data_IF_540164788449
#
_entry.id   IF_540164788449
#
_cell.length_a   1.000
_cell.length_b   1.000
_cell.length_c   1.000
_cell.angle_alpha   90.00
_cell.angle_beta   90.00
_cell.angle_gamma   90.00
#
_symmetry.space_group_name_H-M   'P 1'
#
loop_
_entity.id
_entity.type
_entity.pdbx_description
1 polymer ?
#
# COMPACT_ATOMS: atom_id res chain seq x y z
N UNK A 1 -40.29 37.58 37.93
CA UNK A 1 -39.10 37.61 38.79
C UNK A 1 -38.26 37.23 39.09
N UNK A 2 -38.53 35.62 39.76
CA UNK A 2 -37.61 34.37 39.98
C UNK A 2 -37.39 33.56 38.85
N UNK A 3 -38.66 33.73 37.91
CA UNK A 3 -38.78 32.72 36.40
C UNK A 3 -36.99 33.58 35.08
N UNK A 4 -36.73 34.84 35.54
CA UNK A 4 -36.03 35.25 34.84
C UNK A 4 -34.32 34.85 35.43
N UNK A 5 -34.54 34.79 36.65
CA UNK A 5 -33.51 34.43 37.17
C UNK A 5 -32.90 32.87 37.48
N UNK A 6 -34.50 32.19 36.91
CA UNK A 6 -34.04 30.65 36.80
C UNK A 6 -33.09 30.40 35.67
N UNK A 7 -33.66 31.21 34.25
CA UNK A 7 -33.48 30.92 33.23
C UNK A 7 -32.04 31.48 32.62
N UNK A 8 -31.56 32.64 33.34
CA UNK A 8 -30.49 33.14 33.54
C UNK A 8 -29.56 31.97 34.29
N UNK A 9 -29.95 31.19 35.29
CA UNK A 9 -29.18 30.54 35.37
C UNK A 9 -28.59 29.19 34.59
N UNK A 10 -29.84 28.53 34.03
CA UNK A 10 -30.05 27.93 33.41
C UNK A 10 -29.18 28.10 31.45
N UNK A 11 -29.07 29.36 31.32
CA UNK A 11 -28.22 29.50 30.27
C UNK A 11 -26.96 29.45 30.70
N UNK A 12 -26.63 30.35 31.76
CA UNK A 12 -24.87 29.92 32.56
C UNK A 12 -24.55 28.45 32.43
N UNK A 13 -25.54 27.57 32.97
CA UNK A 13 -25.22 26.22 33.04
C UNK A 13 -24.81 25.37 31.72
N UNK A 14 -25.72 26.25 30.75
CA UNK A 14 -25.86 25.33 28.98
C UNK A 14 -24.16 26.53 28.39
N UNK A 15 -24.17 27.56 28.87
CA UNK A 15 -22.86 28.51 28.78
C UNK A 15 -21.29 27.41 28.88
N UNK A 16 -21.65 26.79 29.93
CA UNK A 16 -20.57 26.61 30.61
C UNK A 16 -20.52 24.48 30.34
N UNK A 17 -21.18 24.06 29.77
CA UNK A 17 -21.39 23.10 28.93
C UNK A 17 -20.75 23.28 27.79
N UNK A 18 -21.04 24.26 27.19
CA UNK A 18 -20.68 24.76 25.61
C UNK A 18 -19.24 25.03 25.63
N UNK A 19 -18.41 25.52 26.62
CA UNK A 19 -16.92 25.68 26.70
C UNK A 19 -16.18 24.26 26.36
N UNK A 20 -16.78 23.81 27.47
CA UNK A 20 -16.39 22.22 27.77
C UNK A 20 -16.42 21.85 26.57
N UNK A 21 -17.44 21.51 25.55
CA UNK A 21 -17.65 20.79 24.41
C UNK A 21 -16.72 21.67 23.52
N UNK A 22 -16.52 22.42 23.47
CA UNK A 22 -16.02 23.69 22.37
C UNK A 22 -14.14 23.23 22.62
N UNK A 23 -13.64 23.18 23.99
CA UNK A 23 -12.26 22.72 24.28
C UNK A 23 -12.06 20.95 23.90
N UNK A 24 -13.16 20.36 24.27
CA UNK A 24 -12.86 18.85 23.63
C UNK A 24 -13.43 19.18 22.23
N UNK A 25 -13.53 19.78 21.25
CA UNK A 25 -13.50 19.72 19.84
C UNK A 25 -12.25 20.20 19.33
N UNK A 26 -11.83 21.00 19.63
CA UNK A 26 -10.41 21.69 19.98
C UNK A 26 -9.06 20.69 19.78
N UNK A 27 -9.48 20.04 20.86
CA UNK A 27 -8.55 18.95 21.75
C UNK A 27 -8.32 17.78 20.36
N UNK A 28 -9.52 17.22 19.60
CA UNK A 28 -9.73 16.66 18.65
C UNK A 28 -9.54 17.06 17.72
N UNK A 29 -9.46 18.07 17.27
CA UNK A 29 -8.98 18.59 15.90
C UNK A 29 -7.26 18.84 15.93
N UNK A 30 -6.54 19.24 16.70
CA UNK A 30 -5.24 18.65 17.34
C UNK A 30 -4.49 17.84 17.14
N UNK A 31 -5.65 16.47 17.90
CA UNK A 31 -5.30 15.07 17.39
C UNK A 31 -5.40 15.10 16.12
N UNK A 32 -6.34 15.13 15.39
CA UNK A 32 -6.92 14.73 14.27
C UNK A 32 -5.69 15.36 13.07
N UNK A 33 -4.77 16.36 13.49
CA UNK A 33 -3.47 17.39 12.80
C UNK A 33 -2.44 16.53 13.25
N UNK A 34 -2.63 15.98 14.10
CA UNK A 34 -0.97 14.83 14.27
C UNK A 34 -1.53 13.46 13.71
N UNK A 35 -2.52 13.07 13.60
CA UNK A 35 -2.60 12.05 13.09
C UNK A 35 -2.74 11.86 11.69
N UNK A 36 -2.93 12.85 11.03
CA UNK A 36 -2.49 13.18 9.33
C UNK A 36 -0.89 13.27 9.30
N UNK A 37 -0.04 13.95 10.21
CA UNK A 37 1.41 14.04 10.14
C UNK A 37 2.04 12.75 10.04
N UNK A 38 1.69 11.74 11.01
CA UNK A 38 1.75 9.96 11.06
C UNK A 38 1.68 9.08 9.74
N UNK A 39 -0.02 9.87 9.29
CA UNK A 39 -0.27 9.08 8.04
C UNK A 39 0.89 9.46 6.79
N UNK A 40 1.17 11.26 6.95
CA UNK A 40 1.48 11.56 5.56
C UNK A 40 3.31 11.28 5.53
N UNK A 41 3.77 11.01 6.85
CA UNK A 41 4.96 9.83 6.94
C UNK A 41 4.68 8.32 6.42
N UNK A 42 3.88 8.06 6.68
CA UNK A 42 3.91 6.53 6.16
C UNK A 42 3.05 6.21 4.84
N UNK A 43 2.71 7.08 4.26
CA UNK A 43 2.49 7.47 3.24
C UNK A 43 3.59 6.98 1.95
N UNK A 44 4.71 8.20 2.49
CA UNK A 44 5.71 8.60 1.77
C UNK A 44 6.64 7.21 1.84
N UNK A 45 6.69 6.83 3.12
CA UNK A 45 7.34 5.70 2.99
C UNK A 45 6.83 4.03 2.55
N UNK A 46 5.75 4.06 2.17
CA UNK A 46 5.05 3.56 1.63
C UNK A 46 5.49 3.76 0.33
N UNK A 47 5.33 4.75 -0.77
CA UNK A 47 5.75 5.34 -1.82
C UNK A 47 7.53 4.72 -2.08
N UNK A 48 8.26 5.48 -0.97
CA UNK A 48 9.41 5.19 -1.26
C UNK A 48 9.74 3.56 -2.20
N UNK A 49 8.89 2.68 -0.63
CA UNK A 49 8.91 1.17 -0.53
C UNK A 49 8.76 0.49 -1.86
N UNK A 50 7.25 0.78 -2.60
CA UNK A 50 6.59 0.80 -4.09
C UNK A 50 7.86 1.00 -4.69
N UNK A 51 8.69 2.11 -4.94
CA UNK A 51 9.52 2.57 -5.81
C UNK A 51 10.37 1.50 -5.82
N UNK A 52 11.23 1.42 -4.85
CA UNK A 52 11.98 0.21 -4.79
C UNK A 52 11.75 -0.74 -5.28
N UNK A 53 10.75 -1.25 -5.13
CA UNK A 53 10.22 -2.68 -5.56
C UNK A 53 10.17 -2.97 -6.70
N UNK A 54 9.59 -1.69 -7.80
CA UNK A 54 9.32 -1.36 -8.57
C UNK A 54 10.81 -1.18 -9.66
N UNK A 55 11.80 -0.87 -8.93
CA UNK A 55 13.05 -0.86 -9.30
C UNK A 55 13.76 -2.06 -9.05
N UNK A 56 13.28 -3.05 -8.63
CA UNK A 56 14.07 -4.51 -8.36
C UNK A 56 13.29 -5.15 -9.26
N UNK A 57 12.05 -5.80 -9.48
CA UNK A 57 11.22 -5.63 -10.51
C UNK A 57 11.76 -5.96 -11.74
N UNK A 58 12.27 -4.09 -12.37
CA UNK A 58 12.76 -4.26 -13.30
C UNK A 58 14.18 -4.87 -13.35
N UNK A 59 15.31 -4.74 -12.56
CA UNK A 59 16.10 -5.40 -11.91
C UNK A 59 15.94 -7.36 -12.55
N UNK A 60 15.09 -8.22 -11.94
CA UNK A 60 15.08 -8.80 -12.23
C UNK A 60 14.47 -9.44 -13.81
N UNK A 61 13.55 -8.30 -14.65
CA UNK A 61 12.87 -8.59 -16.04
C UNK A 61 13.97 -8.70 -16.57
N UNK A 62 15.33 -7.73 -16.35
CA UNK A 62 16.69 -7.71 -17.44
C UNK A 62 17.48 -8.96 -17.14
N UNK A 63 17.16 -9.51 -15.91
CA UNK A 63 18.08 -10.96 -15.39
C UNK A 63 17.64 -12.33 -16.36
N UNK A 64 16.16 -11.94 -16.27
CA UNK A 64 15.17 -13.10 -17.25
C UNK A 64 15.69 -13.13 -18.63
N UNK A 65 15.63 -11.56 -19.13
CA UNK A 65 16.02 -11.74 -20.38
C UNK A 65 17.52 -12.14 -20.93
N UNK A 66 17.99 -11.75 -19.95
CA UNK A 66 19.84 -12.44 -20.06
C UNK A 66 19.75 -13.67 -20.14
N UNK A 67 18.80 -14.28 -19.27
CA UNK A 67 18.64 -16.07 -19.07
C UNK A 67 18.03 -16.84 -20.24
N UNK A 68 17.22 -15.77 -20.98
CA UNK A 68 16.87 -15.98 -22.30
C UNK A 68 17.66 -16.33 -23.54
N UNK A 69 18.70 -15.19 -23.56
CA UNK A 69 19.69 -14.92 -24.65
C UNK A 69 20.70 -16.60 -23.93
N UNK A 70 21.05 -16.46 -22.89
CA UNK A 70 21.75 -18.12 -22.85
C UNK A 70 21.20 -19.11 -22.94
N UNK A 71 19.86 -19.63 -23.00
CA UNK A 71 19.16 -20.44 -23.36
C UNK A 71 19.38 -20.81 -24.62
N UNK A 72 19.08 -19.77 -25.41
CA UNK A 72 19.17 -19.35 -26.54
C UNK A 72 20.69 -20.31 -26.91
N UNK A 73 21.45 -19.82 -26.68
CA UNK A 73 23.03 -19.90 -27.19
C UNK A 73 23.22 -21.29 -26.77
N UNK A 74 22.81 -21.69 -25.48
CA UNK A 74 23.04 -23.26 -25.25
C UNK A 74 22.23 -24.36 -26.30
N UNK A 75 20.94 -23.58 -26.83
CA UNK A 75 20.29 -24.80 -27.97
C UNK A 75 21.06 -24.74 -28.84
N UNK A 76 21.69 -23.38 -29.45
CA UNK A 76 22.04 -23.29 -30.81
C UNK A 76 23.70 -24.27 -30.78
N UNK A 77 24.53 -24.32 -29.47
CA UNK A 77 25.42 -24.65 -29.41
C UNK A 77 25.24 -26.50 -29.24
N UNK A 78 24.06 -26.77 -28.46
CA UNK A 78 23.98 -28.15 -28.27
C UNK A 78 23.46 -29.07 -29.86
N UNK A 79 22.51 -28.73 -30.77
CA UNK A 79 22.42 -28.62 -32.21
C UNK A 79 23.80 -28.87 -33.16
N UNK A 80 24.53 -27.69 -32.55
CA UNK A 80 25.79 -27.95 -33.44
C UNK A 80 26.59 -29.11 -32.58
N UNK A 81 26.78 -29.43 -31.92
CA UNK A 81 27.23 -30.66 -31.14
C UNK A 81 26.11 -31.66 -31.27
N UNK A 82 24.84 -32.11 -31.55
CA UNK A 82 24.80 -33.03 -31.92
C UNK A 82 24.81 -33.48 -33.94
N UNK A 83 24.94 -32.27 -34.22
CA UNK A 83 25.08 -32.42 -36.01
C UNK A 83 26.97 -33.45 -35.83
N UNK A 84 27.47 -33.08 -35.25
CA UNK A 84 28.81 -33.45 -35.29
C UNK A 84 29.05 -34.65 -34.76
N UNK A 85 28.20 -35.07 -33.96
CA UNK A 85 28.29 -36.21 -33.47
C UNK A 85 27.61 -37.03 -33.91
N UNK A 86 26.20 -36.58 -35.05
CA UNK A 86 25.58 -37.65 -36.14
C UNK A 86 26.90 -37.90 -37.31
N UNK A 87 27.73 -37.08 -37.60
CA UNK A 87 29.04 -37.35 -38.42
C UNK A 87 29.84 -38.34 -37.79
N UNK A 88 29.84 -38.68 -36.44
CA UNK A 88 30.69 -39.04 -36.06
C UNK A 88 30.35 -40.33 -36.10
N UNK A 89 29.12 -41.08 -35.72
CA UNK A 89 28.21 -41.95 -35.36
C UNK A 89 28.45 -42.98 -37.22
N UNK A 90 27.86 -41.89 -38.05
CA UNK A 90 28.13 -41.82 -39.63
C UNK A 90 29.60 -42.80 -40.08
N UNK A 91 30.73 -42.32 -39.20
CA UNK A 91 32.47 -42.69 -39.74
C UNK A 91 32.34 -44.20 -39.48
N UNK A 92 31.66 -43.80 -37.68
CA UNK A 92 32.04 -45.21 -36.94
C UNK A 92 31.38 -46.58 -37.79
N UNK A 93 30.10 -46.33 -38.53
CA UNK A 93 29.01 -47.50 -39.40
C UNK A 93 30.10 -47.58 -40.34
N UNK A 94 30.62 -47.03 -41.27
CA UNK A 94 31.73 -46.93 -42.38
C UNK A 94 32.60 -47.91 -42.18
N UNK A 95 33.07 -47.48 -40.65
CA UNK A 95 34.45 -48.01 -40.23
C UNK A 95 34.52 -49.66 -40.32
N UNK A 96 32.84 -49.90 -39.29
CA UNK A 96 32.40 -51.00 -38.77
C UNK A 96 32.40 -51.97 -40.13
N UNK A 97 31.52 -51.23 -40.82
CA UNK A 97 31.66 -51.93 -42.44
C UNK A 97 32.92 -52.21 -43.21
N UNK A 98 33.78 -51.23 -43.48
CA UNK A 98 34.97 -51.47 -43.87
C UNK A 98 36.17 -52.76 -43.27
N UNK A 99 35.75 -52.41 -41.92
CA UNK A 99 36.65 -53.46 -41.18
C UNK A 99 35.70 -55.08 -41.52
N UNK A 100 34.55 -55.25 -41.09
CA UNK A 100 33.95 -55.96 -41.99
C UNK A 100 34.25 -57.07 -43.08
N UNK A 101 34.63 -56.04 -44.67
CA UNK A 101 35.20 -56.29 -45.76
C UNK A 101 35.97 -56.90 -45.38
N UNK A 102 37.10 -56.32 -44.88
CA UNK A 102 38.44 -56.68 -44.97
C UNK A 102 38.95 -57.79 -43.86
N UNK A 103 38.28 -58.01 -42.87
CA UNK A 103 37.96 -59.55 -42.38
C UNK A 103 37.50 -61.05 -42.90
N UNK A 104 36.43 -60.46 -43.85
CA UNK A 104 36.12 -61.11 -44.85
C UNK A 104 37.27 -61.66 -45.62
N UNK A 105 38.00 -60.63 -46.72
CA UNK A 105 38.79 -60.74 -47.56
C UNK A 105 40.43 -61.46 -46.58
N UNK A 106 40.13 -61.51 -45.58
CA UNK A 106 41.70 -61.58 -44.77
C UNK A 106 41.18 -63.33 -44.86
N UNK A 107 39.97 -63.65 -44.58
CA UNK A 107 40.14 -65.36 -44.00
C UNK A 107 39.78 -65.83 -45.54
N UNK A 108 39.45 -65.12 -46.97
CA UNK A 108 39.82 -65.56 -47.84
C UNK A 108 41.05 -65.71 -48.37
N UNK A 109 42.52 -64.71 -47.69
CA UNK A 109 43.41 -65.29 -48.05
C UNK A 109 43.92 -66.75 -47.06
N UNK A 110 43.40 -66.86 -46.61
CA UNK A 110 43.55 -68.15 -45.73
C UNK A 110 45.00 -68.02 -44.76
N UNK A 111 45.92 -68.91 -44.81
CA UNK A 111 46.71 -68.32 -43.72
C UNK A 111 47.65 -67.44 -43.78
N UNK A 112 47.92 -66.37 -45.21
CA UNK A 112 48.25 -65.40 -45.41
C UNK A 112 47.59 -64.24 -44.96
N UNK A 113 46.52 -64.54 -44.78
CA UNK A 113 45.83 -63.34 -44.53
C UNK A 113 45.54 -63.30 -42.30
N UNK A 114 45.71 -64.12 -41.83
CA UNK A 114 45.68 -63.83 -40.31
C UNK A 114 46.16 -62.85 -39.64
N UNK A 115 47.52 -62.08 -39.85
CA UNK A 115 47.56 -60.86 -39.08
C UNK A 115 46.92 -60.09 -39.66
N UNK A 116 45.86 -59.85 -41.30
CA UNK A 116 45.23 -58.92 -41.39
C UNK A 116 43.87 -59.34 -40.45
N UNK A 117 43.21 -60.05 -40.56
CA UNK A 117 42.06 -60.83 -39.69
C UNK A 117 42.27 -59.77 -38.22
N UNK A 118 43.28 -60.28 -37.15
CA UNK A 118 43.65 -59.83 -36.30
C UNK A 118 43.16 -58.34 -36.29
N UNK A 119 43.63 -57.35 -37.23
CA UNK A 119 43.64 -56.07 -37.45
C UNK A 119 42.19 -55.69 -37.43
N UNK A 120 42.18 -56.42 -38.46
CA UNK A 120 40.25 -55.92 -38.90
C UNK A 120 39.46 -56.32 -37.50
N UNK A 121 39.39 -57.21 -37.14
CA UNK A 121 38.42 -57.66 -35.36
C UNK A 121 38.86 -56.65 -34.66
N UNK A 122 39.66 -55.79 -34.27
CA UNK A 122 40.17 -54.91 -33.42
C UNK A 122 39.86 -53.33 -34.49
N UNK A 123 40.17 -53.24 -35.34
CA UNK A 123 39.42 -51.81 -36.28
C UNK A 123 37.69 -52.58 -35.74
N UNK A 124 37.30 -53.14 -35.97
CA UNK A 124 35.70 -53.44 -36.15
C UNK A 124 35.42 -53.06 -34.50
N UNK A 125 35.75 -53.66 -33.29
CA UNK A 125 35.53 -53.68 -32.37
C UNK A 125 35.80 -51.86 -31.79
N UNK A 126 36.57 -51.41 -31.92
CA UNK A 126 36.48 -50.05 -31.99
C UNK A 126 36.05 -49.41 -32.45
N UNK A 127 35.12 -49.69 -33.84
CA UNK A 127 34.20 -48.91 -34.51
C UNK A 127 32.93 -48.81 -33.99
N UNK A 128 32.60 -50.41 -33.23
CA UNK A 128 31.67 -50.89 -32.11
C UNK A 128 31.56 -49.75 -30.69
N UNK A 129 32.45 -49.61 -30.16
CA UNK A 129 32.36 -48.97 -29.37
C UNK A 129 32.71 -47.45 -29.34
N UNK A 130 33.05 -46.74 -30.40
CA UNK A 130 32.92 -45.32 -30.67
C UNK A 130 31.10 -45.24 -31.13
N UNK A 131 30.44 -46.36 -31.82
CA UNK A 131 29.07 -46.30 -31.92
C UNK A 131 28.42 -46.16 -31.24
N UNK A 132 28.83 -47.06 -29.77
CA UNK A 132 28.42 -46.80 -28.77
C UNK A 132 28.60 -45.73 -27.77
N UNK A 133 29.68 -44.68 -27.55
CA UNK A 133 30.01 -43.51 -27.13
C UNK A 133 29.22 -42.52 -27.75
N UNK A 134 29.12 -42.74 -28.60
CA UNK A 134 28.07 -41.50 -29.73
C UNK A 134 26.73 -41.61 -29.21
N UNK A 135 26.40 -42.98 -29.49
CA UNK A 135 24.75 -42.94 -28.78
C UNK A 135 24.49 -42.71 -27.39
N UNK A 136 25.62 -42.67 -26.53
CA UNK A 136 25.27 -41.68 -25.23
C UNK A 136 25.98 -40.17 -25.15
N UNK A 137 26.43 -39.65 -26.06
CA UNK A 137 26.73 -38.29 -26.15
C UNK A 137 25.23 -37.74 -27.00
N UNK A 138 24.93 -38.41 -27.89
CA UNK A 138 23.76 -37.96 -28.35
C UNK A 138 22.28 -37.66 -27.90
N UNK A 139 22.03 -39.35 -26.52
CA UNK A 139 21.34 -38.97 -25.86
C UNK A 139 21.19 -37.71 -24.57
N UNK A 140 22.84 -37.41 -24.18
CA UNK A 140 22.84 -36.61 -23.00
C UNK A 140 22.70 -35.09 -23.95
N UNK A 141 22.87 -34.93 -25.14
CA UNK A 141 22.53 -33.59 -26.17
C UNK A 141 21.48 -33.24 -26.37
N UNK A 142 20.26 -34.35 -26.29
CA UNK A 142 19.10 -34.25 -26.49
C UNK A 142 18.28 -34.40 -24.95
N UNK A 143 18.93 -34.57 -23.90
CA UNK A 143 18.20 -33.78 -22.52
C UNK A 143 18.48 -32.71 -22.35
N UNK A 144 20.12 -32.36 -22.87
CA UNK A 144 20.68 -30.69 -22.63
C UNK A 144 19.23 -29.82 -22.94
N UNK A 145 19.31 -29.92 -24.94
CA UNK A 145 18.12 -29.93 -25.03
C UNK A 145 16.69 -29.33 -24.65
N UNK A 146 16.30 -30.15 -24.19
CA UNK A 146 14.80 -30.64 -23.46
C UNK A 146 15.06 -29.68 -22.47
N UNK A 147 16.05 -29.75 -21.51
CA UNK A 147 16.00 -28.81 -20.22
C UNK A 147 16.17 -27.44 -20.71
N UNK A 148 16.98 -27.09 -21.18
CA UNK A 148 16.98 -25.61 -22.10
C UNK A 148 15.50 -24.94 -22.39
N UNK A 149 14.92 -25.81 -23.37
CA UNK A 149 13.51 -25.87 -23.86
C UNK A 149 12.49 -25.44 -22.53
N UNK A 150 12.86 -26.05 -21.52
CA UNK A 150 11.99 -25.69 -19.85
C UNK A 150 12.46 -24.62 -19.17
N UNK A 151 14.12 -24.35 -19.57
CA UNK A 151 14.46 -22.93 -19.14
C UNK A 151 13.67 -21.97 -19.79
N UNK A 152 13.57 -21.90 -20.89
CA UNK A 152 12.78 -20.86 -21.39
C UNK A 152 11.39 -20.66 -21.38
N UNK A 153 10.30 -21.91 -21.28
CA UNK A 153 9.42 -21.77 -20.71
C UNK A 153 9.32 -21.11 -19.50
N UNK A 154 9.99 -21.54 -18.50
CA UNK A 154 10.36 -20.73 -16.97
C UNK A 154 10.36 -18.94 -17.28
N UNK A 155 11.32 -18.88 -18.08
CA UNK A 155 11.93 -17.71 -18.49
C UNK A 155 10.67 -16.53 -18.97
N UNK A 156 10.02 -17.18 -19.65
CA UNK A 156 8.60 -16.50 -20.52
C UNK A 156 7.35 -16.59 -19.21
N UNK A 157 7.25 -17.15 -18.43
CA UNK A 157 5.94 -17.70 -17.59
C UNK A 157 6.87 -16.28 -16.62
N UNK A 158 8.04 -16.09 -16.10
CA UNK A 158 8.64 -15.70 -14.92
C UNK A 158 8.55 -14.05 -15.82
N UNK A 159 8.76 -13.71 -17.05
CA UNK A 159 8.69 -12.91 -17.57
C UNK A 159 7.13 -11.85 -17.27
N UNK A 160 5.62 -12.51 -17.45
CA UNK A 160 4.32 -12.25 -17.53
C UNK A 160 4.41 -12.01 -16.24
N UNK A 161 5.37 -12.53 -15.04
CA UNK A 161 4.49 -12.42 -13.80
C UNK A 161 5.34 -11.09 -13.64
N UNK A 162 6.27 -11.09 -13.75
CA UNK A 162 7.17 -9.51 -13.72
C UNK A 162 6.79 -8.18 -14.12
N UNK A 163 6.18 -8.19 -14.83
CA UNK A 163 4.83 -7.84 -15.95
C UNK A 163 3.61 -7.08 -15.54
N UNK A 164 3.38 -7.79 -14.43
CA UNK A 164 2.01 -8.13 -13.70
C UNK A 164 2.68 -7.20 -12.60
N UNK A 165 3.37 -7.94 -12.15
CA UNK A 165 4.21 -6.88 -10.70
C UNK A 165 4.62 -5.67 -10.89
N UNK A 166 4.83 -5.06 -11.91
CA UNK A 166 5.06 -3.62 -12.10
C UNK A 166 3.82 -2.90 -12.41
N UNK A 167 2.61 -3.49 -13.04
CA UNK A 167 1.43 -3.01 -13.03
C UNK A 167 0.40 -2.71 -11.48
N UNK A 168 0.71 -3.88 -11.18
CA UNK A 168 0.71 -4.03 -9.04
C UNK A 168 1.17 -2.85 -8.48
N UNK A 169 2.50 -2.23 -8.50
CA UNK A 169 3.19 -1.56 -8.06
C UNK A 169 2.91 -0.34 -8.48
N UNK A 170 2.59 -0.18 -10.18
CA UNK A 170 1.74 1.28 -10.75
C UNK A 170 0.73 1.57 -9.79
N UNK A 171 -0.09 0.93 -9.49
CA UNK A 171 -1.44 0.88 -8.88
C UNK A 171 -1.13 1.06 -7.54
N UNK A 172 -0.40 0.59 -6.95
CA UNK A 172 -0.51 0.82 -5.39
C UNK A 172 0.42 1.75 -5.19
N UNK A 173 0.76 2.91 -6.14
CA UNK A 173 1.85 4.37 -6.36
C UNK A 173 0.50 4.91 -6.48
N UNK A 174 -0.61 5.10 -7.29
CA UNK A 174 -1.65 6.13 -7.48
C UNK A 174 -2.47 5.67 -6.10
N UNK A 175 -2.37 4.50 -5.55
CA UNK A 175 -3.79 4.35 -4.44
C UNK A 175 -2.77 5.01 -3.26
N UNK A 176 -1.87 5.40 -3.00
CA UNK A 176 -0.47 5.89 -1.82
C UNK A 176 -0.77 7.64 -2.39
N UNK A 177 -0.60 7.76 -3.54
CA UNK A 177 -1.07 9.02 -3.61
C UNK A 177 -2.40 9.72 -3.73
N UNK A 178 -3.15 9.22 -4.08
CA UNK A 178 -4.74 9.45 -3.52
C UNK A 178 -4.99 9.19 -2.36
N UNK A 179 -4.34 8.33 -0.87
CA UNK A 179 -4.53 8.42 0.42
C UNK A 179 -3.34 9.98 0.68
N UNK A 180 -2.13 10.38 0.41
CA UNK A 180 -1.88 11.58 0.78
C UNK A 180 -2.23 12.76 0.18
N UNK A 181 -3.36 12.93 -0.50
CA UNK A 181 -3.97 13.73 -1.06
C UNK A 181 -5.17 14.10 0.16
N UNK A 182 -5.88 12.85 0.28
CA UNK A 182 -6.91 12.40 1.15
C UNK A 182 -6.29 13.15 2.69
N UNK A 183 -5.28 12.59 2.83
CA UNK A 183 -4.60 13.25 4.07
C UNK A 183 -4.67 14.69 4.15
N UNK A 184 -4.19 15.51 3.28
CA UNK A 184 -3.84 16.60 2.90
C UNK A 184 -5.29 17.60 3.04
N UNK A 185 -6.64 17.23 2.67
CA UNK A 185 -7.84 17.47 3.10
C UNK A 185 -8.45 17.46 4.55
N UNK A 186 -7.89 16.36 4.99
CA UNK A 186 -8.21 16.13 6.59
C UNK A 186 -7.46 16.75 7.63
N UNK A 187 -6.30 17.58 7.57
CA UNK A 187 -5.11 18.31 7.80
C UNK A 187 -5.96 19.78 7.19
N UNK A 188 -6.46 19.97 6.52
CA UNK A 188 -6.79 21.55 6.09
C UNK A 188 -8.25 21.71 6.61
N UNK A 189 -8.86 20.61 7.11
CA UNK A 189 -10.35 20.68 7.66
C UNK A 189 -10.33 20.51 8.91
N UNK A 190 -8.93 20.18 9.71
CA UNK A 190 -8.81 19.89 11.32
C UNK A 190 -8.37 21.40 11.68
N UNK A 191 -7.84 21.96 10.67
CA UNK A 191 -6.68 23.16 10.96
C UNK A 191 -8.25 24.25 10.57
N UNK A 192 -9.54 23.85 9.76
CA UNK A 192 -10.43 25.27 9.68
C UNK A 192 -11.36 24.80 10.81
N UNK A 193 -11.37 23.52 11.72
CA UNK A 193 -12.08 23.27 13.05
C UNK A 193 -11.53 24.24 14.18
N UNK A 194 -10.07 24.36 14.18
CA UNK A 194 -9.61 24.28 15.25
C UNK A 194 -9.80 26.51 15.06
N UNK A 195 -9.44 26.88 13.90
CA UNK A 195 -10.49 28.26 13.88
C UNK A 195 -11.97 28.80 14.06
N UNK A 196 -12.45 27.65 13.51
CA UNK A 196 -14.12 27.45 14.55
C UNK A 196 -14.11 27.35 15.38
N UNK A 197 -13.71 26.93 16.40
CA UNK A 197 -13.75 26.15 17.83
C UNK A 197 -12.97 27.72 18.55
N UNK A 198 -11.69 28.24 18.11
CA UNK A 198 -11.48 29.30 18.87
C UNK A 198 -12.47 30.66 19.01
N UNK A 199 -12.66 30.78 17.44
CA UNK A 199 -14.06 31.97 17.17
C UNK A 199 -15.18 31.39 18.33
N UNK A 200 -15.62 29.90 18.36
CA UNK A 200 -16.38 29.96 19.48
C UNK A 200 -16.33 29.83 20.59
N UNK A 201 -14.70 30.03 21.02
CA UNK A 201 -14.87 30.04 22.52
C UNK A 201 -14.75 31.74 22.42
N UNK A 202 -14.11 32.60 22.09
CA UNK A 202 -14.20 33.98 21.86
C UNK A 202 -15.89 34.02 22.39
N UNK A 203 -16.56 33.33 21.50
CA UNK A 203 -18.08 33.76 21.02
C UNK A 203 -18.41 33.98 22.52
N UNK A 204 -18.15 32.12 23.51
CA UNK A 204 -18.85 31.47 24.60
C UNK A 204 -18.52 32.35 25.77
N UNK A 205 -17.50 33.50 25.76
CA UNK A 205 -16.59 34.38 26.95
C UNK A 205 -17.63 35.39 26.64
N UNK A 206 -17.93 36.08 25.90
CA UNK A 206 -18.66 37.60 25.36
C UNK A 206 -19.96 36.75 26.08
N UNK A 207 -20.54 35.42 25.46
CA UNK A 207 -22.01 35.89 26.41
C UNK A 207 -22.12 34.96 27.35
N UNK A 208 -21.16 34.68 27.92
CA UNK A 208 -21.07 34.16 29.51
C UNK A 208 -21.43 35.75 30.47
N UNK A 209 -20.14 37.21 29.67
CA UNK A 209 -19.73 38.15 30.41
C UNK A 209 -21.38 39.38 30.05
N UNK A 210 -22.10 38.98 29.22
CA UNK A 210 -22.90 39.26 28.65
C UNK A 210 -24.48 38.47 29.99
N UNK A 211 -24.40 37.37 30.17
CA UNK A 211 -25.19 36.99 31.24
C UNK A 211 -25.26 37.34 33.07
N UNK A 212 -23.65 37.70 32.88
CA UNK A 212 -23.36 38.46 34.41
C UNK A 212 -24.10 39.79 34.42
N UNK A 213 -24.22 40.37 32.93
CA UNK A 213 -24.50 41.94 32.83
C UNK A 213 -26.07 41.71 32.92
N UNK A 214 -26.66 40.50 32.47
CA UNK A 214 -28.50 40.27 32.45
C UNK A 214 -28.82 39.60 33.80
N UNK A 215 -27.99 39.57 34.71
CA UNK A 215 -28.49 38.80 36.01
C UNK A 215 -28.06 40.21 37.00
N UNK A 216 -27.40 41.09 36.76
CA UNK A 216 -27.09 42.14 37.39
C UNK A 216 -28.48 43.55 36.95
N UNK A 217 -28.82 43.01 36.27
CA UNK A 217 -29.85 44.20 35.49
C UNK A 217 -31.15 43.68 35.82
N UNK A 218 -31.05 42.51 36.14
CA UNK A 218 -32.27 41.34 36.85
C UNK A 218 -32.53 42.07 38.40
N UNK A 219 -31.44 41.63 39.04
CA UNK A 219 -31.24 42.07 40.41
C UNK A 219 -31.56 43.41 40.86
N UNK A 220 -31.55 44.74 39.88
CA UNK A 220 -31.55 45.80 40.03
C UNK A 220 -33.03 46.24 39.69
N UNK A 221 -33.19 45.46 38.63
CA UNK A 221 -35.26 46.10 38.34
C UNK A 221 -35.74 44.91 39.42
N UNK A 222 -35.58 44.48 40.05
CA UNK A 222 -36.45 43.39 41.26
C UNK A 222 -35.92 44.46 42.57
N UNK A 223 -35.27 44.89 42.92
CA UNK A 223 -34.66 46.02 44.31
C UNK A 223 -35.76 46.99 43.39
N UNK A 224 -35.98 47.45 42.47
CA UNK A 224 -36.22 49.04 41.79
C UNK A 224 -38.48 48.71 41.91
N UNK A 225 -38.72 47.23 41.72
CA UNK A 225 -39.49 46.79 41.95
C UNK A 225 -40.60 46.44 43.24
N UNK A 226 -39.47 46.14 44.11
CA UNK A 226 -39.48 46.42 45.72
C UNK A 226 -39.69 47.75 46.31
N UNK A 227 -39.15 48.41 45.73
CA UNK A 227 -39.23 50.17 46.48
C UNK A 227 -40.38 50.57 45.86
N UNK A 228 -40.69 50.63 44.53
CA UNK A 228 -42.31 50.88 44.07
C UNK A 228 -43.53 50.03 44.83
N UNK A 229 -43.20 48.96 45.03
CA UNK A 229 -44.63 48.41 46.12
C UNK A 229 -44.51 49.04 47.30
N UNK A 230 -43.15 49.51 48.01
CA UNK A 230 -43.71 49.79 49.27
C UNK A 230 -43.78 51.25 49.58
N UNK A 231 -43.51 51.87 48.15
CA UNK A 231 -43.95 52.86 48.30
C UNK A 231 -45.50 53.22 48.28
N UNK A 232 -45.70 52.47 47.17
CA UNK A 232 -47.45 52.49 46.53
C UNK A 232 -47.96 51.47 48.07
N UNK A 233 -47.93 51.13 49.05
CA UNK A 233 -48.25 51.26 50.35
C UNK A 233 -48.11 52.02 50.98
N UNK A 234 -47.48 53.07 51.30
CA UNK A 234 -47.29 54.60 52.22
C UNK A 234 -48.41 55.53 51.29
N UNK A 235 -48.42 55.25 50.05
CA UNK A 235 -49.21 55.94 49.56
C UNK A 235 -50.57 55.71 50.08
N UNK A 236 -51.14 54.37 49.53
CA UNK A 236 -51.93 54.05 50.52
C UNK A 236 -52.52 54.28 51.91
N UNK A 237 -51.99 53.70 52.78
CA UNK A 237 -51.92 54.38 54.00
C UNK A 237 -51.88 55.59 54.09
N UNK A 238 -51.42 56.91 53.29
CA UNK A 238 -51.58 58.36 53.42
C UNK A 238 -52.82 58.80 52.78
N UNK A 239 -53.19 57.85 52.03
CA UNK A 239 -54.57 58.32 51.29
C UNK A 239 -56.13 57.75 52.12
N UNK A 240 -55.75 56.69 52.66
CA UNK A 240 -56.52 56.27 54.05
C UNK A 240 -56.59 57.36 55.14
N UNK A 241 -55.63 57.66 55.54
CA UNK A 241 -55.65 59.06 56.70
C UNK A 241 -55.86 59.77 55.92
N UNK A 242 -55.87 60.50 54.63
CA UNK A 242 -56.69 61.99 54.50
C UNK A 242 -57.84 61.34 54.34
N UNK A 243 -58.75 60.20 54.13
CA UNK A 243 -60.28 60.10 54.04
C UNK A 243 -60.76 60.45 54.98
N UNK A 244 -59.84 59.73 56.39
CA UNK A 244 -60.77 59.82 57.55
C UNK A 244 -60.39 61.18 58.31
N UNK A 245 -59.43 61.97 57.47
CA UNK A 245 -59.20 63.16 57.69
C UNK A 245 -60.77 64.26 57.32
N UNK A 246 -60.71 63.63 56.11
CA UNK A 246 -62.17 64.77 55.63
C UNK A 246 -63.38 64.08 55.79
N UNK A 247 -63.80 62.86 56.30
CA UNK A 247 -64.88 62.26 56.73
C UNK A 247 -65.24 62.92 58.15
N UNK A 248 -64.24 63.41 58.66
CA UNK A 248 -64.85 63.82 60.14
C UNK A 248 -64.81 65.62 59.76
N UNK A 249 -64.74 66.33 58.57
CA UNK A 249 -65.47 67.73 58.05
C UNK A 249 -66.51 67.86 57.69
N UNK A 250 -66.83 66.21 57.43
CA UNK A 250 -68.49 66.66 56.99
C UNK A 250 -69.35 66.76 58.05
N UNK A 251 -69.83 67.85 58.12
CA UNK A 251 -71.24 67.81 58.61
C UNK A 251 -72.06 67.62 58.48
#
# INVERSE_FOLDING_TARGET
MDAQRDEVGQTASAMQEMAATVEEVAGNADQAALATREGDLAAAQGQALVGSLAAAIAEDAQALERISTLAGQLDQASQEIGSVVAVIRGIAEQTNLLALNAAIESARAGEQGRGFAVVADEVRALARRTHASTEEVYRSVAMIQERTRTVVGMVEKGRGTAQANVASAQQASEALLRITRMIGEVRDMSQQIATATGQQAATSEQLSRSLVSIADSAENASRSAEQVHRRSLDLRSLAGRLNGLVSRFRL
#
